data_IF_614225269386
#
_entry.id   IF_614225269386
#
_cell.length_a   1.000
_cell.length_b   1.000
_cell.length_c   1.000
_cell.angle_alpha   90.00
_cell.angle_beta   90.00
_cell.angle_gamma   90.00
#
_symmetry.space_group_name_H-M   'P 1'
#
loop_
_entity.id
_entity.type
_entity.pdbx_description
1 polymer ?
#
# COMPACT_ATOMS: atom_id res chain seq x y z
N UNK A 1 -38.88 3.12 -6.79
CA UNK A 1 -37.97 3.46 -5.58
C UNK A 1 -36.76 3.31 -6.26
N UNK A 2 -35.78 3.25 -6.80
CA UNK A 2 -34.67 2.65 -6.91
C UNK A 2 -33.34 2.84 -5.50
N UNK A 3 -33.49 1.50 -5.05
CA UNK A 3 -32.82 0.95 -4.11
C UNK A 3 -31.12 1.48 -4.05
N UNK A 4 -30.46 2.45 -3.44
CA UNK A 4 -29.14 2.20 -3.66
C UNK A 4 -28.26 1.21 -2.92
N UNK A 5 -27.96 0.29 -3.86
CA UNK A 5 -27.38 -0.93 -3.56
C UNK A 5 -25.88 -0.94 -3.37
N UNK A 6 -24.91 0.42 -3.91
CA UNK A 6 -23.66 0.43 -4.39
C UNK A 6 -22.78 1.27 -3.84
N UNK A 7 -22.26 1.53 -2.97
CA UNK A 7 -21.20 2.86 -1.93
C UNK A 7 -20.32 2.75 -3.30
N UNK A 8 -20.05 3.84 -3.52
CA UNK A 8 -18.88 4.16 -4.84
C UNK A 8 -18.07 4.75 -4.42
N UNK A 9 -16.72 4.06 -4.12
CA UNK A 9 -15.33 4.03 -3.46
C UNK A 9 -14.67 4.64 -4.24
N UNK A 10 -14.49 4.75 -5.68
CA UNK A 10 -13.78 5.68 -6.25
C UNK A 10 -14.03 6.06 -7.52
N UNK A 11 -14.01 6.62 -8.15
CA UNK A 11 -14.22 6.79 -10.17
C UNK A 11 -14.15 5.57 -10.37
N UNK A 12 -15.35 5.16 -11.06
CA UNK A 12 -15.60 3.85 -11.35
C UNK A 12 -15.43 2.94 -11.37
N UNK A 13 -15.52 2.63 -9.41
CA UNK A 13 -15.26 1.44 -8.71
C UNK A 13 -16.37 1.95 -7.29
N UNK A 14 -17.15 0.83 -7.71
CA UNK A 14 -18.32 0.61 -6.65
C UNK A 14 -18.12 -0.70 -5.75
N UNK A 15 -18.61 -0.49 -4.58
CA UNK A 15 -18.78 -1.80 -3.88
C UNK A 15 -19.85 -2.17 -2.54
N UNK A 16 -20.14 -3.13 -2.48
CA UNK A 16 -21.14 -3.32 -1.32
C UNK A 16 -21.11 -2.52 -0.36
N UNK A 17 -22.33 -2.11 0.21
CA UNK A 17 -22.39 -1.23 1.44
C UNK A 17 -21.48 -2.10 1.97
N UNK A 18 -21.75 -3.58 2.88
CA UNK A 18 -21.42 -4.09 3.53
C UNK A 18 -19.73 -4.56 3.59
N UNK A 19 -19.17 -3.97 3.04
CA UNK A 19 -17.43 -4.15 2.77
C UNK A 19 -16.87 -2.73 2.04
N UNK A 20 -17.58 -1.54 1.68
CA UNK A 20 -16.98 -0.66 1.47
C UNK A 20 -16.20 -0.14 2.93
N UNK A 21 -16.24 -0.10 3.73
CA UNK A 21 -15.53 0.08 5.41
C UNK A 21 -13.91 -0.68 4.73
N UNK A 22 -13.73 -2.16 4.17
CA UNK A 22 -12.58 -2.75 3.94
C UNK A 22 -11.78 -1.84 3.71
N UNK A 23 -10.48 -1.77 4.64
CA UNK A 23 -9.20 -1.44 3.78
C UNK A 23 -8.68 -2.09 2.63
N UNK A 24 -8.54 -3.35 2.61
CA UNK A 24 -8.04 -3.83 1.24
C UNK A 24 -8.81 -3.60 0.43
N UNK A 25 -9.94 -3.44 0.33
CA UNK A 25 -11.01 -3.21 -0.82
C UNK A 25 -10.81 -2.09 -0.77
N UNK A 26 -10.08 -0.69 -0.22
CA UNK A 26 -9.96 0.56 -0.35
C UNK A 26 -8.76 0.50 -1.41
N UNK A 27 -7.93 0.08 -0.78
CA UNK A 27 -6.40 -0.36 -1.53
C UNK A 27 -6.87 -0.44 -3.12
N UNK A 28 -7.18 -1.56 -2.65
CA UNK A 28 -7.55 -2.42 -4.37
C UNK A 28 -8.50 -1.55 -5.29
N UNK A 29 -9.47 -0.59 -4.99
CA UNK A 29 -10.25 0.28 -5.39
C UNK A 29 -9.41 1.51 -6.71
N UNK A 30 -8.67 1.68 -4.81
CA UNK A 30 -7.18 2.75 -5.64
C UNK A 30 -6.31 2.36 -6.76
N UNK A 31 -5.83 1.25 -6.76
CA UNK A 31 -4.99 1.19 -7.53
C UNK A 31 -5.95 0.87 -8.42
N UNK A 32 -6.56 0.44 -8.85
CA UNK A 32 -7.98 0.00 -10.42
C UNK A 32 -8.11 0.98 -10.49
N UNK A 33 -8.42 2.08 -9.98
CA UNK A 33 -9.08 3.54 -10.43
C UNK A 33 -7.85 4.49 -11.03
N UNK A 34 -6.76 4.64 -10.05
CA UNK A 34 -5.49 5.46 -11.08
C UNK A 34 -4.36 4.45 -11.44
N UNK A 35 -4.18 3.26 -11.41
CA UNK A 35 -3.40 2.69 -12.35
C UNK A 35 -2.28 2.94 -11.61
N UNK A 36 -1.76 2.58 -10.57
CA UNK A 36 -0.35 2.95 -9.53
C UNK A 36 -0.01 2.10 -8.97
N UNK A 37 1.45 2.19 -8.05
CA UNK A 37 1.76 0.80 -6.96
C UNK A 37 1.47 1.47 -6.10
N UNK A 38 1.01 0.99 -4.96
CA UNK A 38 0.74 1.02 -3.37
C UNK A 38 2.10 1.22 -2.76
N UNK A 39 2.27 2.63 -2.18
CA UNK A 39 3.74 3.20 -1.96
C UNK A 39 3.99 3.51 -0.13
N UNK A 40 4.86 4.38 0.26
CA UNK A 40 4.72 4.44 1.48
C UNK A 40 4.32 3.97 2.67
N UNK A 41 3.58 4.42 3.54
CA UNK A 41 3.13 4.14 4.60
C UNK A 41 1.86 3.14 4.40
N UNK A 42 1.52 2.66 2.61
CA UNK A 42 0.28 1.71 2.84
C UNK A 42 1.10 0.92 2.23
N UNK A 43 2.46 0.59 1.52
CA UNK A 43 2.81 -0.18 1.31
C UNK A 43 3.59 -1.28 2.86
N UNK A 44 4.22 -0.11 3.47
CA UNK A 44 4.96 -0.66 4.79
C UNK A 44 3.52 -1.47 5.26
N UNK A 45 2.50 -0.82 5.31
CA UNK A 45 1.08 -1.55 6.14
C UNK A 45 0.78 -2.92 5.61
N UNK A 46 1.10 -3.25 3.89
CA UNK A 46 0.66 -4.55 3.87
C UNK A 46 1.97 -5.36 3.54
N UNK A 47 3.43 -4.91 4.17
CA UNK A 47 4.27 -5.74 4.63
C UNK A 47 4.51 -6.12 6.46
N UNK A 48 3.04 -5.34 6.84
CA UNK A 48 2.93 -5.34 8.24
C UNK A 48 4.25 -4.82 9.12
N UNK A 49 4.41 -3.90 8.39
CA UNK A 49 5.92 -3.21 8.86
C UNK A 49 5.57 -1.87 9.57
N UNK A 50 3.96 -0.99 9.65
CA UNK A 50 3.54 0.08 9.96
C UNK A 50 1.72 -0.75 10.34
N UNK A 51 1.32 0.09 11.41
CA UNK A 51 -0.12 -0.43 11.32
C UNK A 51 -0.47 0.53 10.33
N UNK A 52 -2.04 -0.09 9.79
CA UNK A 52 -2.55 0.62 9.10
C UNK A 52 -3.33 2.13 9.19
N UNK A 53 -3.56 2.70 8.65
CA UNK A 53 -3.89 4.36 8.77
C UNK A 53 -3.77 5.12 7.83
N UNK A 54 -4.69 6.37 7.81
CA UNK A 54 -4.58 7.23 7.33
C UNK A 54 -4.88 7.04 5.53
N UNK A 55 -4.83 7.82 4.57
CA UNK A 55 -5.05 7.94 3.39
C UNK A 55 -4.50 6.74 2.22
N UNK A 56 -4.86 6.65 1.62
CA UNK A 56 -4.12 5.15 0.45
C UNK A 56 -3.06 6.11 0.05
N UNK A 57 -1.49 5.67 -0.38
CA UNK A 57 -0.85 6.15 -1.00
C UNK A 57 -0.38 5.19 -1.96
N UNK A 58 -0.56 6.16 -3.07
CA UNK A 58 0.24 4.94 -4.34
C UNK A 58 1.10 6.32 -5.09
N UNK A 59 2.23 5.71 -5.85
CA UNK A 59 3.19 6.01 -6.95
C UNK A 59 2.80 5.79 -8.38
N UNK A 60 2.60 6.79 -9.27
CA UNK A 60 1.67 6.60 -10.39
C UNK A 60 3.44 7.58 -11.27
N UNK A 61 3.64 7.25 -12.59
CA UNK A 61 4.68 7.13 -13.79
C UNK A 61 4.22 8.74 -13.85
N UNK A 62 4.95 9.23 -14.16
CA UNK A 62 5.33 10.65 -13.60
C UNK A 62 4.19 11.37 -15.12
N UNK A 63 4.02 10.78 -16.10
CA UNK A 63 2.85 11.78 -17.05
C UNK A 63 1.46 10.83 -16.73
N UNK A 64 0.92 10.28 -15.85
CA UNK A 64 -0.06 10.32 -14.95
C UNK A 64 -1.00 11.29 -14.64
N UNK A 65 -2.01 11.78 -14.69
CA UNK A 65 -2.34 12.83 -13.77
C UNK A 65 -3.65 11.83 -12.98
N UNK A 66 -3.56 11.53 -11.76
CA UNK A 66 -4.55 11.27 -10.93
C UNK A 66 -4.76 12.75 -10.35
N UNK A 67 -5.92 13.50 -10.38
CA UNK A 67 -6.58 14.86 -9.64
C UNK A 67 -7.44 14.04 -8.39
N UNK A 68 -7.43 14.43 -7.67
CA UNK A 68 -8.81 14.28 -6.63
C UNK A 68 -9.10 13.40 -6.05
N UNK A 69 -8.91 12.07 -6.34
CA UNK A 69 -9.40 10.75 -6.24
C UNK A 69 -9.39 11.03 -4.10
N UNK A 70 -10.58 10.99 -3.70
CA UNK A 70 -10.61 11.02 -2.03
C UNK A 70 -10.41 10.00 -1.59
N UNK A 71 -9.58 10.54 -0.33
CA UNK A 71 -8.52 9.29 0.76
C UNK A 71 -7.23 8.45 -0.23
N UNK A 72 -7.18 8.81 -0.93
CA UNK A 72 -5.97 9.03 -1.78
C UNK A 72 -4.98 10.17 -1.84
N UNK A 73 -3.48 10.01 -1.78
CA UNK A 73 -2.35 10.31 -1.59
C UNK A 73 -1.38 9.71 -3.14
N UNK A 74 -1.50 10.79 -4.19
CA UNK A 74 -0.72 10.18 -5.34
C UNK A 74 0.87 10.77 -5.55
N UNK A 75 1.77 10.21 -5.49
CA UNK A 75 3.32 10.08 -5.70
C UNK A 75 3.48 10.32 -7.04
N UNK A 76 3.91 10.72 -7.96
CA UNK A 76 4.68 10.74 -9.22
C UNK A 76 6.27 9.95 -9.54
N UNK A 77 6.96 10.21 -9.83
CA UNK A 77 8.20 9.08 -10.12
C UNK A 77 8.34 8.88 -11.22
N UNK A 78 9.76 9.25 -11.92
CA UNK A 78 10.26 8.76 -13.08
C UNK A 78 10.63 7.23 -13.23
N UNK A 79 10.97 6.64 -12.01
CA UNK A 79 11.56 5.82 -11.97
C UNK A 79 10.78 4.80 -10.92
N UNK A 80 10.27 3.68 -11.34
CA UNK A 80 9.31 2.92 -10.59
C UNK A 80 9.17 0.74 -10.61
N UNK A 81 9.81 1.00 -11.96
CA UNK A 81 9.44 -0.82 -12.53
C UNK A 81 10.24 -1.66 -11.49
N UNK A 82 11.36 -1.46 -11.16
CA UNK A 82 12.95 -2.07 -10.50
C UNK A 82 12.47 -2.60 -8.68
N UNK A 83 11.33 -1.33 -8.31
CA UNK A 83 10.98 -1.52 -6.88
C UNK A 83 9.54 -2.15 -7.04
N UNK A 84 9.13 -2.82 -7.92
CA UNK A 84 7.55 -3.23 -7.68
C UNK A 84 7.67 -4.89 -7.46
N UNK A 85 6.56 -4.90 -6.21
CA UNK A 85 6.29 -6.71 -5.83
C UNK A 85 5.32 -6.22 -5.66
N UNK A 86 4.83 -8.40 -5.48
CA UNK A 86 3.19 -8.31 -5.59
C UNK A 86 2.69 -8.85 -4.22
N UNK A 87 1.71 -8.43 -3.74
CA UNK A 87 0.89 -9.08 -2.26
C UNK A 87 -0.53 -9.06 -2.91
N UNK A 88 -0.79 -10.54 -2.61
CA UNK A 88 -2.22 -10.65 -2.99
C UNK A 88 -2.65 -9.84 -4.36
N UNK A 89 -1.99 -10.17 -5.21
CA UNK A 89 -1.91 -9.93 -7.02
C UNK A 89 -2.25 -7.92 -7.07
N UNK A 90 -1.83 -7.49 -5.94
CA UNK A 90 -1.78 -5.88 -5.73
C UNK A 90 -0.13 -5.50 -6.17
N UNK A 91 -0.01 -4.27 -7.27
CA UNK A 91 1.29 -3.78 -7.40
C UNK A 91 1.67 -2.81 -5.80
N UNK A 92 3.01 -3.61 -4.82
CA UNK A 92 3.49 -2.78 -3.84
C UNK A 92 5.26 -2.44 -4.40
N UNK A 93 5.70 -1.47 -3.80
CA UNK A 93 6.75 -1.21 -3.46
C UNK A 93 7.11 -1.86 -2.38
N UNK A 94 8.38 -2.33 -2.86
CA UNK A 94 9.25 -3.01 -2.44
C UNK A 94 9.62 -2.71 -0.43
N UNK A 95 9.82 -3.26 0.14
CA UNK A 95 9.97 -2.73 1.55
C UNK A 95 11.00 -1.58 2.19
N UNK A 96 12.24 -1.87 0.98
CA UNK A 96 12.93 -0.99 1.13
C UNK A 96 12.98 0.28 0.38
N UNK A 97 12.15 0.55 -0.54
CA UNK A 97 11.68 1.56 -1.48
C UNK A 97 10.45 1.84 -0.43
N UNK A 98 9.85 1.44 -0.10
CA UNK A 98 8.67 2.00 0.93
C UNK A 98 9.24 3.02 2.42
N UNK A 99 10.25 2.12 2.78
CA UNK A 99 10.61 3.05 4.03
C UNK A 99 10.89 4.02 3.55
N UNK A 100 11.91 4.44 2.41
CA UNK A 100 12.53 5.60 1.75
C UNK A 100 11.51 6.65 1.44
N UNK A 101 10.47 6.41 0.73
CA UNK A 101 9.28 7.36 -0.13
C UNK A 101 8.68 8.03 1.25
N UNK A 102 8.54 6.70 2.77
CA UNK A 102 7.76 7.31 3.99
C UNK A 102 8.60 8.26 4.33
N UNK A 103 9.64 8.35 4.76
CA UNK A 103 11.31 9.04 5.15
C UNK A 103 10.48 10.77 5.49
N UNK A 104 10.09 11.04 4.05
CA UNK A 104 9.79 12.87 4.21
C UNK A 104 8.70 12.98 4.56
N UNK A 105 7.62 12.38 4.42
CA UNK A 105 6.31 12.10 5.26
C UNK A 105 5.89 11.12 5.76
N UNK A 106 5.90 10.79 7.41
CA UNK A 106 5.33 9.48 7.84
C UNK A 106 4.19 9.59 7.67
N UNK A 107 3.17 10.14 6.78
CA UNK A 107 1.77 10.11 7.12
C UNK A 107 1.09 9.94 8.85
N UNK A 108 1.52 11.06 9.79
CA UNK A 108 0.78 10.33 11.36
C UNK A 108 1.93 8.99 11.46
N UNK A 109 2.51 8.63 11.22
CA UNK A 109 3.13 7.59 11.83
C UNK A 109 3.99 7.97 12.89
N UNK A 110 3.81 7.57 14.28
CA UNK A 110 4.79 8.00 15.32
C UNK A 110 6.01 6.58 15.66
N UNK A 111 6.92 7.17 16.43
CA UNK A 111 7.69 6.52 17.07
C UNK A 111 7.41 5.38 17.22
N UNK A 112 6.25 5.33 18.49
CA UNK A 112 5.69 3.87 18.96
C UNK A 112 5.04 3.26 18.40
N UNK A 113 4.44 4.10 17.09
CA UNK A 113 3.45 3.05 15.98
C UNK A 113 4.30 2.24 15.28
N UNK A 114 5.63 2.54 14.63
CA UNK A 114 6.90 1.72 14.40
C UNK A 114 7.62 0.62 15.18
N UNK A 115 7.47 0.96 16.68
CA UNK A 115 8.16 -0.06 17.60
C UNK A 115 7.23 -0.96 17.60
N UNK A 116 5.32 -0.89 17.85
CA UNK A 116 4.58 -1.92 18.02
C UNK A 116 4.38 -2.77 16.95
N UNK A 117 4.75 -1.83 15.43
CA UNK A 117 4.82 -3.03 14.65
C UNK A 117 5.88 -3.73 13.91
N UNK A 118 7.03 -3.16 14.78
CA UNK A 118 7.95 -4.11 14.85
C UNK A 118 7.56 -6.03 14.95
N UNK A 119 8.09 -6.38 14.02
CA UNK A 119 7.29 -8.04 13.77
C UNK A 119 8.66 -8.65 15.21
N UNK A 120 7.65 -8.93 16.05
CA UNK A 120 8.13 -9.84 17.09
C UNK A 120 9.42 -10.69 16.45
N UNK A 121 10.76 -10.94 17.33
CA UNK A 121 11.98 -11.80 16.71
C UNK A 121 10.90 -13.03 16.74
N UNK A 122 10.79 -13.94 15.83
CA UNK A 122 10.76 -15.24 15.70
C UNK A 122 10.78 -15.72 16.69
N UNK A 123 10.77 -16.49 18.37
CA UNK A 123 10.57 -17.22 18.97
C UNK A 123 11.86 -18.11 18.32
N UNK A 124 13.12 -18.07 19.33
CA UNK A 124 14.20 -18.96 18.05
C UNK A 124 13.64 -20.42 17.54
N UNK A 125 13.37 -20.72 16.24
CA UNK A 125 13.04 -21.94 15.82
C UNK A 125 14.78 -22.64 15.54
N UNK A 126 14.94 -23.34 16.03
CA UNK A 126 16.12 -24.47 15.71
C UNK A 126 16.29 -24.76 14.41
N UNK A 127 17.01 -24.90 13.81
CA UNK A 127 17.33 -25.09 12.12
C UNK A 127 16.40 -25.88 11.38
N UNK A 128 16.55 -25.60 10.37
CA UNK A 128 15.72 -26.34 8.69
C UNK A 128 15.48 -25.15 8.17
N UNK A 129 16.64 -25.58 6.72
CA UNK A 129 17.10 -24.21 6.17
C UNK A 129 15.75 -24.38 4.47
N UNK A 130 16.27 -23.67 3.91
CA UNK A 130 15.69 -23.35 2.33
C UNK A 130 14.66 -22.71 2.35
N UNK A 131 14.25 -21.35 1.67
CA UNK A 131 14.58 -20.68 0.43
C UNK A 131 13.97 -19.46 -0.01
N UNK A 132 13.98 -18.43 -0.57
CA UNK A 132 14.73 -17.87 -1.37
C UNK A 132 15.00 -16.26 -1.35
N UNK A 133 16.70 -15.53 -1.41
CA UNK A 133 16.72 -14.21 -1.24
C UNK A 133 16.26 -13.86 -3.16
N UNK A 134 15.65 -12.90 -2.88
CA UNK A 134 16.03 -12.47 -4.23
C UNK A 134 15.71 -11.15 -3.98
N UNK A 135 17.62 -10.26 -3.97
CA UNK A 135 18.75 -9.19 -3.60
C UNK A 135 17.80 -8.43 -4.82
N UNK A 136 18.25 -6.84 -4.16
CA UNK A 136 17.39 -5.74 -4.97
C UNK A 136 19.13 -5.38 -5.44
N UNK A 137 18.88 -5.33 -6.79
CA UNK A 137 20.07 -5.56 -7.55
C UNK A 137 20.33 -3.53 -7.51
N UNK A 138 21.65 -2.81 -7.02
CA UNK A 138 21.29 -1.25 -7.52
C UNK A 138 21.87 -0.94 -8.44
#
# INVERSE_FOLDING_TARGET
>A
MSTGWLARMQPGVYALPAVAGDRRLRVEAAVRSCGGVVSHRSALALWELAPPGGPVHLTVGHTRSGRGTPGVVLHRTRSLEDSVRRIDGLPVSCPERAVVDAWGNPAGLTRADVRAAAPTPPAGRGGGGLAQSGECAS
#
